data_IF_617166937479
#
_entry.id   IF_617166937479
#
_cell.length_a   1.000
_cell.length_b   1.000
_cell.length_c   1.000
_cell.angle_alpha   90.00
_cell.angle_beta   90.00
_cell.angle_gamma   90.00
#
_symmetry.space_group_name_H-M   'P 1'
#
loop_
_entity.id
_entity.type
_entity.pdbx_description
1 polymer ?
#
# COMPACT_ATOMS: atom_id res chain seq x y z
N UNK A 1 51.49 14.57 -3.95
CA UNK A 1 52.48 15.09 -5.32
C UNK A 1 53.70 14.02 -5.58
N UNK A 2 53.75 12.98 -6.03
CA UNK A 2 54.62 12.50 -7.20
C UNK A 2 54.40 12.00 -8.39
N UNK A 3 53.93 12.22 -9.25
CA UNK A 3 53.75 11.84 -10.50
C UNK A 3 54.68 10.74 -11.53
N UNK A 4 53.79 9.38 -11.74
CA UNK A 4 54.53 8.63 -12.67
C UNK A 4 53.37 8.93 -13.98
N UNK A 5 54.76 9.00 -15.05
CA UNK A 5 53.99 8.66 -16.32
C UNK A 5 54.45 7.75 -16.98
N UNK A 6 53.37 7.38 -18.13
CA UNK A 6 53.51 6.86 -19.56
C UNK A 6 54.80 5.60 -19.72
N UNK A 7 53.91 4.69 -21.07
CA UNK A 7 54.18 4.28 -22.16
C UNK A 7 53.86 2.43 -22.21
N UNK A 8 52.69 2.43 -22.93
CA UNK A 8 52.58 1.61 -24.02
C UNK A 8 52.65 0.26 -23.96
N UNK A 9 51.80 -0.88 -24.20
CA UNK A 9 51.95 -1.81 -25.72
C UNK A 9 50.60 -1.78 -26.19
N UNK A 10 50.09 -1.62 -27.40
CA UNK A 10 49.17 -2.35 -28.79
C UNK A 10 50.05 -3.53 -28.32
N UNK A 11 48.91 -4.50 -28.14
CA UNK A 11 48.73 -5.93 -28.76
C UNK A 11 47.28 -6.03 -29.55
N UNK A 12 47.88 -5.54 -30.73
CA UNK A 12 46.73 -6.10 -31.46
C UNK A 12 46.23 -7.77 -31.86
N UNK A 13 45.89 -8.77 -30.90
CA UNK A 13 45.59 -9.85 -31.61
C UNK A 13 44.08 -10.26 -32.92
N UNK A 14 44.21 -9.40 -33.47
CA UNK A 14 43.21 -10.28 -35.01
C UNK A 14 42.92 -11.52 -34.70
N UNK A 15 42.29 -12.27 -33.87
CA UNK A 15 41.16 -13.79 -34.25
C UNK A 15 40.12 -13.17 -34.77
N UNK A 16 40.18 -13.42 -36.06
CA UNK A 16 39.23 -13.76 -37.23
C UNK A 16 38.21 -14.65 -36.71
N UNK A 17 37.45 -14.78 -35.40
CA UNK A 17 36.55 -15.59 -35.11
C UNK A 17 35.65 -15.56 -36.39
N UNK A 18 35.53 -16.52 -37.28
CA UNK A 18 34.30 -16.15 -38.75
C UNK A 18 32.92 -16.22 -37.69
N UNK A 19 32.42 -15.01 -37.37
CA UNK A 19 30.33 -15.27 -37.41
C UNK A 19 29.74 -15.81 -38.11
N UNK A 20 29.66 -17.38 -38.40
CA UNK A 20 28.93 -17.78 -39.07
C UNK A 20 27.56 -17.11 -38.87
N UNK A 21 26.83 -16.46 -38.70
CA UNK A 21 25.27 -15.95 -38.80
C UNK A 21 24.51 -16.87 -39.80
N UNK A 22 23.82 -17.75 -39.17
CA UNK A 22 22.76 -18.58 -39.92
C UNK A 22 22.22 -17.48 -40.79
N UNK A 23 22.22 -17.63 -41.95
CA UNK A 23 21.42 -16.82 -42.98
C UNK A 23 20.14 -16.52 -42.89
N UNK A 24 19.38 -17.50 -41.99
CA UNK A 24 18.06 -17.30 -41.51
C UNK A 24 18.57 -16.65 -39.71
N UNK A 25 17.52 -16.13 -39.90
CA UNK A 25 17.72 -15.60 -37.87
C UNK A 25 17.86 -16.51 -37.15
N UNK A 26 17.85 -16.68 -35.91
CA UNK A 26 17.63 -17.64 -34.78
C UNK A 26 16.93 -18.82 -34.76
N UNK A 27 16.67 -19.62 -34.69
CA UNK A 27 15.63 -20.93 -34.95
C UNK A 27 14.68 -20.73 -34.22
N UNK A 28 13.16 -20.83 -34.63
CA UNK A 28 12.28 -20.78 -34.09
C UNK A 28 11.96 -21.12 -32.60
N UNK A 29 12.81 -22.59 -32.13
CA UNK A 29 13.46 -22.85 -30.60
C UNK A 29 14.01 -21.73 -30.06
N UNK A 30 15.04 -21.59 -30.63
CA UNK A 30 16.37 -20.28 -29.70
C UNK A 30 15.37 -18.90 -29.67
N UNK A 31 14.79 -18.25 -30.27
CA UNK A 31 13.65 -17.55 -30.26
C UNK A 31 12.28 -17.30 -28.93
N UNK A 32 12.04 -18.84 -28.80
CA UNK A 32 11.23 -19.12 -28.11
C UNK A 32 11.97 -19.36 -26.64
N UNK A 33 13.24 -20.19 -26.52
CA UNK A 33 14.02 -19.95 -25.11
C UNK A 33 14.67 -18.39 -24.68
N UNK A 34 14.56 -18.06 -25.85
CA UNK A 34 15.12 -16.31 -25.15
C UNK A 34 13.84 -15.65 -24.85
N UNK A 35 12.81 -16.06 -25.48
CA UNK A 35 11.63 -14.82 -24.79
C UNK A 35 11.14 -15.62 -23.78
N UNK A 36 11.53 -17.18 -23.63
CA UNK A 36 11.16 -17.73 -21.96
C UNK A 36 11.89 -17.11 -21.11
N UNK A 37 13.17 -17.17 -20.89
CA UNK A 37 14.53 -16.81 -20.89
C UNK A 37 14.60 -15.21 -20.18
N UNK A 38 14.06 -14.36 -20.83
CA UNK A 38 13.76 -12.59 -20.85
C UNK A 38 13.14 -12.63 -20.10
N UNK A 39 11.77 -13.20 -19.97
CA UNK A 39 10.26 -12.83 -19.44
C UNK A 39 10.84 -13.68 -17.74
N UNK A 40 10.98 -14.73 -17.52
CA UNK A 40 11.33 -15.22 -16.40
C UNK A 40 12.24 -14.38 -15.22
N UNK A 41 13.55 -13.83 -16.29
CA UNK A 41 14.36 -12.69 -15.76
C UNK A 41 13.60 -11.65 -14.63
N UNK A 42 12.78 -11.21 -16.08
CA UNK A 42 12.42 -9.46 -15.60
C UNK A 42 11.47 -9.58 -14.69
N UNK A 43 10.07 -10.74 -14.78
CA UNK A 43 9.60 -11.02 -13.87
C UNK A 43 9.93 -11.45 -12.13
N UNK A 44 11.24 -12.26 -12.28
CA UNK A 44 11.40 -12.55 -10.84
C UNK A 44 12.55 -11.32 -10.52
N UNK A 45 12.46 -10.08 -11.27
CA UNK A 45 13.21 -9.44 -10.38
C UNK A 45 12.21 -8.21 -9.98
N UNK A 46 11.28 -8.13 -10.85
CA UNK A 46 10.19 -7.49 -10.56
C UNK A 46 9.43 -7.90 -8.87
N UNK A 47 9.44 -9.05 -9.04
CA UNK A 47 8.72 -9.53 -7.62
C UNK A 47 9.53 -10.34 -6.37
N UNK A 48 10.75 -10.62 -6.37
CA UNK A 48 11.93 -10.26 -5.63
C UNK A 48 11.81 -8.93 -4.71
N UNK A 49 11.79 -7.86 -5.47
CA UNK A 49 11.67 -6.48 -4.53
C UNK A 49 10.56 -6.34 -4.05
N UNK A 50 9.75 -7.11 -4.04
CA UNK A 50 8.05 -6.63 -3.55
C UNK A 50 7.81 -6.90 -1.75
N UNK A 51 7.96 -6.28 -0.91
CA UNK A 51 8.24 -6.18 0.77
C UNK A 51 7.17 -5.78 1.31
N UNK A 52 6.14 -6.44 2.00
CA UNK A 52 5.20 -6.00 2.54
C UNK A 52 5.73 -5.51 4.04
N UNK A 53 6.92 -5.29 4.45
CA UNK A 53 7.97 -4.59 5.38
C UNK A 53 7.30 -2.94 5.23
N UNK A 54 7.55 -2.68 3.75
CA UNK A 54 7.66 -1.10 4.00
C UNK A 54 6.32 -0.36 3.78
N UNK A 55 5.18 -1.05 4.56
CA UNK A 55 4.17 -0.93 4.76
C UNK A 55 3.88 -1.07 5.95
N UNK A 56 4.50 -1.08 7.06
CA UNK A 56 4.68 -0.92 8.61
C UNK A 56 4.61 0.10 9.04
N UNK A 57 5.33 1.01 8.50
CA UNK A 57 5.66 2.56 9.35
C UNK A 57 3.72 3.21 9.14
N UNK A 58 3.23 2.85 7.66
CA UNK A 58 1.86 3.37 7.74
C UNK A 58 0.74 2.79 8.54
N UNK A 59 1.07 1.43 8.49
CA UNK A 59 0.37 0.75 9.63
C UNK A 59 0.13 1.57 11.39
N UNK A 60 1.33 1.34 11.87
CA UNK A 60 1.74 2.09 13.09
C UNK A 60 1.04 3.68 13.10
N UNK A 61 0.97 4.07 12.50
CA UNK A 61 0.47 5.80 11.96
C UNK A 61 -1.28 5.38 11.98
N UNK A 62 -1.98 4.32 11.19
CA UNK A 62 -3.39 4.18 11.01
C UNK A 62 -3.87 3.52 12.46
N UNK A 63 -2.63 2.83 13.26
CA UNK A 63 -2.81 2.55 15.02
C UNK A 63 -3.12 3.45 15.95
N UNK A 64 -2.15 4.39 15.54
CA UNK A 64 -1.86 6.31 16.62
C UNK A 64 -3.16 6.61 16.81
N UNK A 65 -3.73 6.48 17.87
CA UNK A 65 -4.54 7.08 18.57
C UNK A 65 -4.72 8.25 19.00
N UNK A 66 -3.83 9.24 18.58
CA UNK A 66 -3.72 10.72 18.71
C UNK A 66 -4.03 11.32 17.63
N UNK A 67 -4.32 10.42 16.55
CA UNK A 67 -4.98 10.99 15.16
C UNK A 67 -6.21 10.53 14.64
N UNK A 68 -7.26 11.82 14.21
CA UNK A 68 -8.39 11.57 14.30
C UNK A 68 -8.78 10.08 14.02
N UNK A 69 -9.96 9.61 13.68
CA UNK A 69 -10.10 8.29 13.97
C UNK A 69 -10.54 8.19 11.77
N UNK A 70 -11.33 9.49 11.18
CA UNK A 70 -11.23 9.42 9.91
C UNK A 70 -9.67 9.53 9.40
N UNK A 71 -8.58 9.72 9.78
CA UNK A 71 -7.56 9.35 9.20
C UNK A 71 -7.03 8.80 9.35
N UNK A 72 -6.88 7.75 10.13
CA UNK A 72 -6.58 6.68 10.75
C UNK A 72 -7.49 5.62 9.57
N UNK A 73 -8.32 5.47 9.94
CA UNK A 73 -9.95 4.76 8.74
C UNK A 73 -9.20 4.41 7.18
N UNK A 74 -8.36 5.83 6.77
CA UNK A 74 -8.31 5.82 5.13
C UNK A 74 -6.64 5.33 5.29
N UNK A 75 -5.57 5.78 6.07
CA UNK A 75 -4.84 5.16 6.20
C UNK A 75 -4.93 3.83 6.37
N UNK A 76 -5.34 3.23 7.51
CA UNK A 76 -5.81 1.69 7.45
C UNK A 76 -6.43 1.17 6.22
N UNK A 77 -7.05 1.66 5.85
CA UNK A 77 -7.86 0.80 3.67
C UNK A 77 -6.88 1.07 2.57
N UNK A 78 -5.48 1.96 2.98
CA UNK A 78 -4.73 2.15 1.71
C UNK A 78 -3.80 1.49 2.33
N UNK A 79 -3.00 1.24 3.36
CA UNK A 79 -2.25 0.10 3.40
C UNK A 79 -3.14 -1.20 3.38
N UNK A 80 -4.20 -1.81 4.25
CA UNK A 80 -4.84 -2.84 3.84
C UNK A 80 -5.32 -3.47 1.97
N UNK A 81 -5.44 -2.01 0.76
CA UNK A 81 -5.35 -2.48 -0.04
C UNK A 81 -4.35 -2.73 -1.15
N UNK A 82 -3.16 -1.85 -0.89
CA UNK A 82 -1.44 -1.93 -0.89
C UNK A 82 -0.96 -3.16 -0.91
N UNK A 83 -1.22 -4.01 0.48
CA UNK A 83 -0.78 -4.89 1.19
C UNK A 83 -1.93 -6.77 0.44
N UNK A 84 -2.88 -6.23 0.56
CA UNK A 84 -3.52 -6.98 -0.74
C UNK A 84 -3.31 -7.12 -2.26
N UNK A 85 -2.91 -6.12 -2.70
CA UNK A 85 -2.18 -5.97 -4.06
C UNK A 85 -1.30 -6.84 -4.32
N UNK A 86 -0.02 -6.56 -3.40
CA UNK A 86 1.23 -6.68 -3.34
C UNK A 86 0.94 -8.34 -3.22
N UNK A 87 0.21 -9.08 -2.30
CA UNK A 87 -0.03 -10.66 -1.49
C UNK A 87 -0.55 -10.70 -3.20
N UNK A 88 -1.47 -10.37 -3.89
CA UNK A 88 -2.02 -11.51 -5.12
C UNK A 88 -1.21 -11.11 -5.99
N UNK A 89 0.06 -9.92 -6.49
CA UNK A 89 1.08 -9.66 -7.24
C UNK A 89 2.04 -10.91 -7.10
N UNK A 90 2.55 -11.24 -5.77
CA UNK A 90 3.20 -12.12 -5.70
C UNK A 90 2.84 -13.92 -6.21
N UNK A 91 1.84 -13.99 -5.39
CA UNK A 91 1.01 -15.36 -5.57
C UNK A 91 0.88 -15.78 -7.10
N UNK A 92 0.12 -14.24 -7.85
CA UNK A 92 -0.29 -15.26 -8.95
C UNK A 92 1.13 -14.96 -9.95
N UNK A 93 2.40 -14.42 -9.60
CA UNK A 93 3.67 -14.61 -10.49
C UNK A 93 3.93 -16.00 -10.27
N UNK A 94 3.99 -16.25 -8.63
CA UNK A 94 4.73 -17.69 -8.68
C UNK A 94 3.89 -18.63 -9.08
N UNK A 95 2.59 -18.72 -9.16
CA UNK A 95 1.44 -19.98 -9.83
C UNK A 95 1.81 -19.73 -11.47
N UNK A 96 2.03 -18.32 -11.60
CA UNK A 96 2.35 -18.56 -13.50
C UNK A 96 3.84 -19.06 -13.64
N UNK A 97 4.40 -18.90 -12.41
CA UNK A 97 5.89 -19.26 -13.28
C UNK A 97 6.84 -19.87 -11.88
N UNK A 98 6.14 -21.47 -11.75
CA UNK A 98 6.79 -21.88 -10.36
C UNK A 98 8.22 -22.12 -10.07
N UNK A 99 8.98 -21.82 -11.02
CA UNK A 99 10.88 -21.68 -11.16
C UNK A 99 11.28 -20.94 -10.65
N UNK A 100 10.44 -19.81 -10.50
CA UNK A 100 10.79 -18.15 -9.94
C UNK A 100 11.20 -18.87 -8.05
N UNK A 101 10.57 -19.80 -7.39
CA UNK A 101 11.30 -20.38 -6.36
C UNK A 101 12.48 -20.71 -6.24
N UNK A 102 13.01 -21.29 -7.16
CA UNK A 102 14.14 -22.38 -6.92
C UNK A 102 14.89 -21.26 -8.22
N UNK A 103 15.41 -20.71 -8.39
CA UNK A 103 15.95 -19.53 -9.11
C UNK A 103 17.17 -18.55 -8.18
N UNK A 104 17.62 -18.14 -8.63
CA UNK A 104 18.85 -17.44 -7.86
C UNK A 104 18.43 -16.22 -6.98
N UNK A 105 17.17 -15.21 -6.84
CA UNK A 105 16.75 -14.85 -6.12
C UNK A 105 15.25 -15.79 -5.08
N UNK A 106 15.24 -17.27 -5.47
CA UNK A 106 14.01 -17.93 -4.78
C UNK A 106 13.74 -17.73 -3.41
N UNK A 107 14.88 -17.68 -2.41
CA UNK A 107 14.82 -17.47 -1.28
C UNK A 107 14.26 -16.43 -0.98
N UNK A 108 14.48 -15.39 -1.44
CA UNK A 108 13.98 -13.89 -1.10
C UNK A 108 12.52 -13.74 -1.64
N UNK A 109 12.14 -14.63 -2.61
CA UNK A 109 10.44 -14.67 -3.23
C UNK A 109 9.85 -15.61 -2.15
N UNK A 110 10.19 -16.43 -2.21
CA UNK A 110 9.75 -17.61 -0.67
C UNK A 110 9.54 -16.69 0.51
N UNK A 111 10.16 -16.05 1.07
CA UNK A 111 10.38 -14.86 2.22
C UNK A 111 9.55 -14.16 1.88
N UNK A 112 9.72 -12.96 1.17
CA UNK A 112 8.36 -12.29 0.76
C UNK A 112 7.10 -12.32 0.67
N UNK A 113 6.78 -14.09 -0.09
CA UNK A 113 5.26 -14.53 -0.32
C UNK A 113 5.34 -15.13 1.22
N UNK A 114 5.85 -15.42 1.95
CA UNK A 114 5.65 -15.62 3.76
C UNK A 114 4.83 -14.49 4.34
N UNK A 115 6.00 -13.14 4.02
CA UNK A 115 5.74 -12.23 4.86
C UNK A 115 4.44 -11.57 4.54
N UNK A 116 4.54 -10.98 3.40
CA UNK A 116 3.49 -10.73 2.41
C UNK A 116 2.00 -10.84 2.98
N UNK A 117 1.76 -12.51 3.34
CA UNK A 117 0.71 -13.08 3.71
C UNK A 117 0.60 -13.03 4.90
N UNK A 118 1.37 -13.32 5.62
CA UNK A 118 1.27 -13.03 7.12
C UNK A 118 0.87 -11.20 7.44
N UNK A 119 1.52 -10.72 7.03
CA UNK A 119 0.94 -9.31 7.07
C UNK A 119 -0.49 -8.44 6.59
N UNK A 120 -0.30 -9.28 6.02
CA UNK A 120 -2.12 -8.89 5.25
C UNK A 120 -2.66 -9.67 5.69
N UNK A 121 -2.93 -10.83 6.81
CA UNK A 121 -3.91 -11.64 7.28
C UNK A 121 -3.70 -10.47 8.79
N UNK A 122 -2.65 -10.05 9.60
CA UNK A 122 -2.67 -8.95 10.35
C UNK A 122 -3.04 -7.75 10.23
N UNK A 123 -3.15 -7.18 9.16
CA UNK A 123 -3.95 -6.19 8.33
C UNK A 123 -5.52 -6.45 8.48
N UNK A 124 -5.69 -7.09 7.72
CA UNK A 124 -7.19 -7.17 7.60
C UNK A 124 -8.01 -7.76 8.95
N UNK A 125 -7.13 -8.28 9.91
CA UNK A 125 -7.43 -8.53 10.91
C UNK A 125 -7.69 -7.52 12.14
N UNK A 126 -6.77 -6.50 11.68
CA UNK A 126 -7.07 -5.15 12.55
C UNK A 126 -8.23 -4.08 12.42
N UNK A 127 -8.04 -4.13 10.81
CA UNK A 127 -9.19 -3.30 9.91
C UNK A 127 -10.45 -3.80 9.79
N UNK A 128 -10.62 -5.01 10.46
CA UNK A 128 -12.11 -5.74 10.92
C UNK A 128 -12.30 -5.14 12.31
N UNK A 129 -11.58 -5.54 13.15
CA UNK A 129 -11.63 -4.90 14.48
C UNK A 129 -11.85 -3.12 14.50
N UNK A 130 -11.14 -2.22 14.12
CA UNK A 130 -11.33 -1.11 13.85
C UNK A 130 -12.64 -0.57 13.01
N UNK A 131 -13.18 -1.60 11.88
CA UNK A 131 -14.35 -1.27 11.57
C UNK A 131 -15.80 -1.37 12.69
N UNK A 132 -15.30 -2.80 13.18
CA UNK A 132 -16.58 -2.90 14.04
C UNK A 132 -16.63 -2.27 15.31
N UNK A 133 -15.66 -1.94 15.57
CA UNK A 133 -15.46 -0.68 17.16
C UNK A 133 -15.92 0.75 16.95
N UNK A 134 -15.71 1.08 15.09
CA UNK A 134 -16.01 2.68 15.02
C UNK A 134 -17.75 2.21 14.84
N UNK A 135 -18.19 1.00 14.02
CA UNK A 135 -19.88 0.47 13.67
C UNK A 135 -20.48 0.16 14.74
N UNK A 136 -20.24 -0.01 16.17
CA UNK A 136 -20.93 -0.36 17.26
C UNK A 136 -21.40 1.20 18.07
N UNK A 137 -20.24 2.12 18.03
CA UNK A 137 -20.57 3.27 18.34
C UNK A 137 -20.36 4.73 17.68
N UNK A 138 -21.08 4.44 16.37
CA UNK A 138 -21.57 5.36 15.25
C UNK A 138 -21.73 6.82 15.57
N UNK A 139 -22.19 7.11 16.46
CA UNK A 139 -22.91 8.42 16.84
C UNK A 139 -22.09 8.76 18.58
N UNK A 140 -22.05 10.03 18.61
CA UNK A 140 -21.90 11.04 20.02
C UNK A 140 -22.45 11.96 20.23
N UNK A 141 -22.68 11.71 21.55
CA UNK A 141 -23.78 13.43 21.86
C UNK A 141 -22.71 14.26 22.20
N UNK A 142 -22.74 15.08 21.60
CA UNK A 142 -22.48 17.09 21.67
C UNK A 142 -23.04 17.20 22.53
N UNK A 143 -22.07 17.55 23.41
CA UNK A 143 -22.26 18.04 25.07
C UNK A 143 -22.70 19.48 24.70
N UNK A 144 -22.24 20.20 23.98
CA UNK A 144 -22.58 21.83 22.97
C UNK A 144 -23.84 22.06 23.11
N UNK A 145 -24.45 21.17 21.74
CA UNK A 145 -25.62 21.11 21.22
C UNK A 145 -26.80 20.17 21.84
N UNK A 146 -26.19 18.90 22.68
CA UNK A 146 -27.20 18.31 22.55
C UNK A 146 -27.74 17.37 21.78
N UNK A 147 -27.25 17.81 20.48
CA UNK A 147 -27.38 16.95 19.03
C UNK A 147 -26.67 15.63 19.34
N UNK A 148 -26.95 14.95 18.59
CA UNK A 148 -26.26 13.14 18.10
C UNK A 148 -25.76 13.83 16.91
N UNK A 149 -24.33 14.09 16.94
CA UNK A 149 -23.60 13.85 15.83
C UNK A 149 -22.02 12.42 15.41
N UNK A 150 -22.33 12.29 14.30
CA UNK A 150 -21.30 11.47 14.18
C UNK A 150 -19.87 11.46 14.28
N UNK A 151 -19.64 10.16 15.02
CA UNK A 151 -18.21 10.06 15.66
C UNK A 151 -16.95 10.20 14.34
N UNK A 152 -17.51 9.71 13.33
CA UNK A 152 -16.89 10.17 12.38
C UNK A 152 -18.04 10.12 10.77
N UNK A 153 -17.02 10.44 9.69
CA UNK A 153 -17.87 10.66 8.41
C UNK A 153 -17.98 9.11 7.91
N UNK A 154 -19.35 8.84 8.14
CA UNK A 154 -20.31 7.86 7.74
C UNK A 154 -19.86 7.19 5.78
N UNK A 155 -20.05 7.70 5.15
CA UNK A 155 -19.39 7.57 4.06
C UNK A 155 -18.04 6.79 3.91
N UNK A 156 -17.05 7.74 4.24
CA UNK A 156 -15.52 6.76 4.84
C UNK A 156 -15.79 5.11 5.54
N UNK A 157 -16.40 5.16 6.30
CA UNK A 157 -17.03 3.92 6.72
C UNK A 157 -17.36 3.15 6.01
N UNK A 158 -19.06 3.36 5.27
CA UNK A 158 -19.31 2.91 3.83
C UNK A 158 -18.19 1.97 3.17
N UNK A 159 -17.58 2.78 2.37
CA UNK A 159 -16.16 2.70 1.43
C UNK A 159 -15.33 1.70 2.12
N UNK A 160 -15.23 1.56 3.35
CA UNK A 160 -14.11 0.68 4.11
C UNK A 160 -14.44 0.13 4.18
N UNK A 161 -15.86 -0.67 4.68
CA UNK A 161 -16.60 -1.75 4.99
C UNK A 161 -16.85 -2.68 3.35
N UNK A 162 -16.89 -1.97 2.70
CA UNK A 162 -17.19 -2.29 1.06
C UNK A 162 -15.67 -3.29 0.63
N UNK A 163 -14.38 -1.94 0.94
CA UNK A 163 -13.32 -2.67 0.53
C UNK A 163 -12.86 -3.89 1.53
N UNK A 164 -12.83 -4.06 3.06
CA UNK A 164 -12.74 -4.73 3.51
C UNK A 164 -13.52 -6.17 3.09
N UNK A 165 -14.81 -6.10 2.53
CA UNK A 165 -15.97 -7.04 2.28
C UNK A 165 -16.09 -8.39 3.33
N UNK A 166 -16.44 -7.64 4.77
CA UNK A 166 -16.40 -9.03 5.56
C UNK A 166 -18.26 -9.67 5.51
N UNK A 167 -17.93 -10.78 6.30
CA UNK A 167 -19.06 -11.67 6.13
C UNK A 167 -20.36 -10.92 6.21
N UNK A 168 -20.43 -10.08 7.47
CA UNK A 168 -21.35 -9.35 7.79
C UNK A 168 -21.43 -8.27 7.02
N UNK A 169 -21.36 -7.96 6.06
CA UNK A 169 -21.31 -6.25 5.64
C UNK A 169 -22.32 -6.02 5.66
N UNK A 170 -23.60 -7.02 5.02
CA UNK A 170 -25.19 -6.30 4.80
C UNK A 170 -25.14 -5.76 6.10
N UNK A 171 -25.10 -6.45 7.03
CA UNK A 171 -25.27 -6.35 8.55
C UNK A 171 -24.82 -4.58 8.96
N UNK A 172 -23.33 -4.79 8.86
CA UNK A 172 -23.00 -3.54 9.31
C UNK A 172 -23.10 -2.19 8.29
N UNK A 173 -23.23 -1.86 7.03
CA UNK A 173 -23.86 -1.16 6.07
C UNK A 173 -25.20 -0.70 7.07
N UNK A 174 -25.97 -1.38 6.85
CA UNK A 174 -27.56 -1.38 8.07
C UNK A 174 -27.45 -0.48 9.26
N UNK A 175 -26.26 -0.83 10.11
CA UNK A 175 -25.78 0.34 10.91
C UNK A 175 -25.69 1.65 10.42
N UNK A 176 -24.42 1.74 9.43
CA UNK A 176 -23.90 2.63 8.76
C UNK A 176 -25.81 3.30 8.59
N UNK A 177 -26.35 2.65 7.72
CA UNK A 177 -27.65 3.56 6.82
C UNK A 177 -28.18 4.21 8.38
N UNK A 178 -28.32 3.07 9.65
CA UNK A 178 -29.20 3.47 10.64
C UNK A 178 -28.40 4.99 11.66
N UNK A 179 -27.21 4.99 11.48
CA UNK A 179 -26.72 6.08 12.18
C UNK A 179 -26.65 7.57 11.42
N UNK A 180 -26.91 7.11 9.97
CA UNK A 180 -27.00 8.32 9.40
C UNK A 180 -28.41 9.03 9.00
N UNK A 181 -29.57 8.40 9.60
CA UNK A 181 -30.64 8.47 9.43
C UNK A 181 -30.86 9.28 10.95
N UNK A 182 -30.12 8.91 11.77
CA UNK A 182 -30.12 9.59 13.28
C UNK A 182 -29.53 10.86 12.85
N UNK A 183 -28.64 10.74 12.61
CA UNK A 183 -27.64 12.34 12.45
C UNK A 183 -27.91 13.36 11.82
N UNK A 184 -29.12 12.90 10.59
CA UNK A 184 -29.23 13.74 9.82
C UNK A 184 -28.30 14.55 8.66
N UNK A 185 -27.36 13.49 8.39
CA UNK A 185 -26.30 14.06 7.71
C UNK A 185 -25.97 15.24 7.68
N UNK A 186 -25.77 15.89 9.04
CA UNK A 186 -24.48 16.59 8.93
C UNK A 186 -23.18 16.36 9.02
N UNK A 187 -22.32 16.74 7.99
CA UNK A 187 -20.87 16.66 7.63
C UNK A 187 -20.49 16.95 9.51
N UNK A 188 -19.23 16.02 9.55
CA UNK A 188 -18.69 16.55 10.44
C UNK A 188 -17.75 17.72 10.40
N UNK A 189 -17.96 18.94 11.72
CA UNK A 189 -17.72 20.22 11.72
C UNK A 189 -16.36 20.07 11.97
N UNK A 190 -16.18 20.14 10.75
CA UNK A 190 -14.31 20.94 10.21
C UNK A 190 -14.01 21.47 11.77
N UNK A 191 -12.74 21.70 11.99
CA UNK A 191 -11.84 21.49 14.22
C UNK A 191 -12.04 23.13 13.69
N UNK A 192 -12.69 23.27 14.96
CA UNK A 192 -12.31 24.28 15.67
C UNK A 192 -11.22 24.76 15.65
N UNK A 193 -10.50 25.90 15.02
CA UNK A 193 -9.24 26.51 15.64
C UNK A 193 -9.90 27.02 16.42
N UNK A 194 -8.53 26.77 17.61
CA UNK A 194 -8.32 27.74 18.97
C UNK A 194 -7.79 29.20 18.41
N UNK A 195 -9.46 30.20 18.48
CA UNK A 195 -9.24 31.78 18.88
C UNK A 195 -8.73 31.94 19.80
N UNK A 196 -7.31 31.82 20.10
CA UNK A 196 -6.99 32.78 21.03
C UNK A 196 -6.92 34.15 21.31
N UNK A 197 -7.78 34.89 21.87
CA UNK A 197 -8.06 36.28 22.56
C UNK A 197 -6.62 36.81 22.48
N UNK A 198 -6.94 38.31 22.10
CA UNK A 198 -6.11 39.16 22.34
C UNK A 198 -6.36 40.43 21.95
N UNK A 199 -6.94 41.11 22.65
CA UNK A 199 -7.99 42.75 22.56
C UNK A 199 -6.90 43.77 22.43
N UNK A 200 -6.83 44.91 21.53
CA UNK A 200 -6.16 46.14 21.75
C UNK A 200 -6.63 47.02 20.89
N UNK A 201 -7.65 47.77 21.72
CA UNK A 201 -8.09 49.01 20.62
C UNK A 201 -7.16 50.19 20.89
N UNK A 202 -7.05 51.08 19.42
CA UNK A 202 -6.32 52.49 19.37
C UNK A 202 -7.51 53.56 19.86
N UNK A 203 -6.36 53.91 20.77
CA UNK A 203 -7.70 55.16 21.20
C UNK A 203 -7.79 56.46 20.31
N UNK A 204 -9.04 57.08 19.77
CA UNK A 204 -9.48 57.95 18.66
C UNK A 204 -8.29 59.57 19.54
N UNK A 205 -7.41 60.30 18.98
CA UNK A 205 -6.70 61.73 20.01
C UNK A 205 -7.37 62.81 18.37
N UNK A 206 -8.49 63.59 19.46
CA UNK A 206 -7.98 64.79 19.19
C UNK A 206 -7.02 65.56 18.98
#
# INVERSE_FOLDING_TARGET
>A
MRPNHLVSALCACLLAVACAHPAYGPDSDQRLETAISERASSEGADVAGLKCSDLKPKLEDARNADQPESERLQTMTTVFTTAKERALKLDDAVTRNPDLLYGASGEAIKSNLEECRAFFADVRSDFDHFIRDVCDLPILKDVQTNRDVARLDLSILRDAITVLDPDDKDILIGRVENAERKTGSTKPAKGSSVDNGGGGKPGKKK
#
